data_IF_622741778823
#
_entry.id   IF_622741778823
#
_cell.length_a   1.000
_cell.length_b   1.000
_cell.length_c   1.000
_cell.angle_alpha   90.00
_cell.angle_beta   90.00
_cell.angle_gamma   90.00
#
_symmetry.space_group_name_H-M   'P 1'
#
loop_
_entity.id
_entity.type
_entity.pdbx_description
1 polymer ?
#
# COMPACT_ATOMS: atom_id res chain seq x y z
N UNK A 1 -19.78 26.40 -16.19
CA UNK A 1 -18.91 25.39 -16.54
C UNK A 1 -18.17 25.25 -15.77
N UNK A 2 -18.16 23.41 -15.20
CA UNK A 2 -17.46 22.40 -14.59
C UNK A 2 -16.34 21.96 -15.29
N UNK A 3 -15.14 22.63 -14.72
CA UNK A 3 -13.74 21.84 -15.88
C UNK A 3 -14.37 20.10 -15.39
N UNK A 4 -14.40 19.40 -16.25
CA UNK A 4 -13.77 18.13 -16.38
C UNK A 4 -12.90 18.07 -16.14
N UNK A 5 -12.01 18.03 -14.83
CA UNK A 5 -10.67 17.19 -14.49
C UNK A 5 -10.92 15.79 -15.33
N UNK A 6 -9.79 15.77 -16.42
CA UNK A 6 -9.37 14.94 -16.96
C UNK A 6 -8.90 14.09 -15.90
N UNK A 7 -9.27 12.98 -15.24
CA UNK A 7 -8.84 11.89 -14.53
C UNK A 7 -8.06 11.31 -15.55
N UNK A 8 -6.57 11.73 -15.01
CA UNK A 8 -4.82 11.25 -16.40
C UNK A 8 -5.56 9.36 -15.57
N UNK A 9 -5.63 8.55 -16.86
CA UNK A 9 -6.08 7.55 -16.85
C UNK A 9 -4.13 6.87 -16.57
N UNK A 10 -3.78 6.61 -14.88
CA UNK A 10 -3.11 6.28 -14.32
C UNK A 10 -3.10 4.73 -14.53
N UNK A 11 -2.00 3.75 -15.47
CA UNK A 11 -2.22 2.44 -15.35
C UNK A 11 -2.53 2.10 -14.01
N UNK A 12 -3.74 1.35 -13.16
CA UNK A 12 -4.18 1.52 -11.94
C UNK A 12 -2.83 0.24 -11.70
N UNK A 13 -2.25 0.03 -10.95
CA UNK A 13 -1.41 -1.07 -10.32
C UNK A 13 -2.20 -2.18 -10.31
N UNK A 14 -1.57 -3.33 -10.83
CA UNK A 14 -2.25 -4.55 -11.06
C UNK A 14 -2.37 -5.30 -9.59
N UNK A 15 -3.06 -6.30 -8.95
CA UNK A 15 -3.39 -7.49 -8.13
C UNK A 15 -1.32 -7.19 -7.76
N UNK A 16 -1.11 -7.96 -8.39
CA UNK A 16 0.05 -8.41 -7.97
C UNK A 16 1.28 -7.48 -7.51
N UNK A 17 1.23 -6.32 -8.40
CA UNK A 17 2.14 -5.51 -8.02
C UNK A 17 1.94 -4.71 -6.82
N UNK A 18 0.30 -4.30 -6.47
CA UNK A 18 -0.10 -3.63 -5.23
C UNK A 18 0.22 -5.12 -3.83
N UNK A 19 0.10 -6.16 -4.21
CA UNK A 19 0.76 -7.38 -3.55
C UNK A 19 2.42 -6.78 -3.17
N UNK A 20 2.95 -7.12 -4.33
CA UNK A 20 4.52 -7.06 -4.14
C UNK A 20 5.14 -5.48 -3.74
N UNK A 21 3.91 -4.43 -3.29
CA UNK A 21 4.62 -3.07 -2.71
C UNK A 21 3.85 -3.10 -1.13
N UNK A 22 3.21 -4.00 -0.90
CA UNK A 22 2.27 -4.15 0.48
C UNK A 22 3.25 -3.96 1.00
N UNK A 23 4.46 -4.65 1.32
CA UNK A 23 5.22 -4.66 2.85
C UNK A 23 5.30 -2.87 3.16
N UNK A 24 5.84 -2.36 1.80
CA UNK A 24 6.46 -1.13 2.18
C UNK A 24 5.34 -0.10 2.25
N UNK A 25 3.89 -0.32 1.81
CA UNK A 25 2.56 0.48 2.18
C UNK A 25 2.34 0.01 3.86
N UNK A 26 3.02 -0.83 4.68
CA UNK A 26 2.83 -1.37 5.68
C UNK A 26 3.69 -0.48 6.81
N UNK A 27 5.13 -0.45 5.77
CA UNK A 27 6.13 0.27 6.75
C UNK A 27 5.80 1.86 6.38
N UNK A 28 5.38 2.25 5.79
CA UNK A 28 5.29 3.60 5.17
C UNK A 28 4.13 4.53 5.77
N UNK A 29 2.86 3.79 5.87
CA UNK A 29 1.64 4.25 6.62
C UNK A 29 1.95 4.86 8.42
N UNK A 30 1.16 5.50 8.56
CA UNK A 30 1.74 6.19 9.72
C UNK A 30 0.59 5.40 10.88
N UNK A 31 0.94 4.13 11.67
CA UNK A 31 0.66 3.59 12.81
C UNK A 31 -1.25 3.83 13.38
N UNK A 32 -0.94 5.15 13.81
CA UNK A 32 -2.16 6.26 14.27
C UNK A 32 -3.33 6.47 13.56
N UNK A 33 -2.66 6.23 11.84
CA UNK A 33 -3.88 6.62 11.18
C UNK A 33 -5.02 5.57 10.78
N UNK A 34 -6.05 5.76 10.31
CA UNK A 34 -7.11 5.22 10.21
C UNK A 34 -6.83 3.97 8.84
N UNK A 35 -5.61 4.37 8.48
CA UNK A 35 -5.10 3.68 6.76
C UNK A 35 -3.97 2.37 7.88
N UNK A 36 -3.57 3.06 8.41
CA UNK A 36 -3.12 1.81 9.09
C UNK A 36 -3.46 0.44 9.49
N UNK A 37 -4.51 0.64 10.24
CA UNK A 37 -5.96 -0.09 11.12
C UNK A 37 -6.28 -0.97 10.04
N UNK A 38 -7.35 -0.60 8.85
CA UNK A 38 -7.64 -1.03 7.36
C UNK A 38 -6.18 -2.20 6.64
N UNK A 39 -5.50 -1.07 6.80
CA UNK A 39 -4.03 -2.22 6.11
C UNK A 39 -3.42 -3.30 6.67
N UNK A 40 -3.87 -3.55 8.55
CA UNK A 40 -3.58 -4.30 9.11
C UNK A 40 -4.47 -5.41 8.80
N UNK A 41 -5.85 -5.08 8.80
CA UNK A 41 -6.89 -6.34 8.41
C UNK A 41 -6.93 -7.15 7.14
N UNK A 42 -6.20 -6.04 6.08
CA UNK A 42 -5.70 -7.40 5.20
C UNK A 42 -4.38 -8.07 5.20
N UNK A 43 -3.57 -7.42 5.78
CA UNK A 43 -2.44 -7.92 6.14
C UNK A 43 -3.01 -9.10 6.97
N UNK A 44 -3.36 -9.09 8.14
CA UNK A 44 -4.05 -10.17 8.84
C UNK A 44 -4.78 -11.19 7.66
N UNK A 45 -5.47 -11.12 6.74
CA UNK A 45 -6.30 -11.93 5.83
C UNK A 45 -5.03 -12.45 5.15
N UNK A 46 -4.34 -12.20 4.29
CA UNK A 46 -3.41 -11.84 3.63
C UNK A 46 -2.08 -13.43 4.08
N UNK A 47 -1.88 -13.46 5.21
CA UNK A 47 -1.51 -14.69 6.21
C UNK A 47 -1.98 -16.00 5.54
N UNK A 48 -3.42 -15.93 5.50
CA UNK A 48 -4.28 -17.53 5.29
C UNK A 48 -3.89 -18.12 3.38
N UNK A 49 -3.55 -19.29 3.99
CA UNK A 49 -2.58 -19.87 2.54
C UNK A 49 -3.81 -19.63 1.83
N UNK A 50 -3.97 -19.38 0.23
CA UNK A 50 -4.99 -19.31 -1.12
C UNK A 50 -5.35 -17.89 -0.82
N UNK A 51 -5.17 -17.27 0.06
CA UNK A 51 -5.84 -15.81 -0.08
C UNK A 51 -5.73 -14.95 -1.28
N UNK A 52 -6.72 -14.31 -2.25
CA UNK A 52 -6.83 -13.01 -2.46
C UNK A 52 -7.62 -12.06 -2.25
N UNK A 53 -7.08 -11.07 -2.65
CA UNK A 53 -7.72 -9.70 -2.34
C UNK A 53 -9.24 -9.60 -3.34
N UNK A 54 -10.31 -9.57 -2.58
CA UNK A 54 -11.67 -8.95 -2.74
C UNK A 54 -11.58 -7.60 -3.70
N UNK A 55 -12.27 -7.09 -4.90
CA UNK A 55 -12.22 -5.87 -5.72
C UNK A 55 -12.29 -4.30 -4.73
N UNK A 56 -13.03 -4.58 -3.79
CA UNK A 56 -13.05 -3.83 -2.59
C UNK A 56 -11.63 -3.81 -2.07
N UNK A 57 -10.86 -4.73 -1.60
CA UNK A 57 -9.57 -4.70 -0.90
C UNK A 57 -8.74 -4.23 -1.62
N UNK A 58 -8.47 -4.17 -3.05
CA UNK A 58 -7.56 -3.90 -4.38
C UNK A 58 -7.58 -2.84 -4.74
N UNK A 59 -8.78 -2.59 -4.84
CA UNK A 59 -9.53 -1.15 -5.08
C UNK A 59 -8.52 -0.18 -3.64
N UNK A 60 -8.47 -0.52 -2.45
CA UNK A 60 -8.25 0.27 -1.19
C UNK A 60 -6.65 0.17 -1.35
N UNK A 61 -5.99 -1.24 -1.33
CA UNK A 61 -4.32 -1.25 -1.81
C UNK A 61 -3.97 -0.53 -2.95
N UNK A 62 -4.53 -0.33 -3.80
CA UNK A 62 -4.21 0.99 -5.03
C UNK A 62 -4.32 2.24 -4.25
N UNK A 63 -4.77 2.76 -4.03
CA UNK A 63 -5.46 3.75 -3.38
C UNK A 63 -4.17 3.89 -2.32
N UNK A 64 -3.45 2.69 -1.03
CA UNK A 64 -2.50 3.50 -0.25
C UNK A 64 -1.18 2.98 -1.01
N UNK A 65 -1.20 2.05 -2.13
CA UNK A 65 -0.09 1.99 -2.71
C UNK A 65 -0.03 3.62 -3.60
N UNK A 66 -0.50 4.20 -4.05
CA UNK A 66 -0.49 5.99 -4.81
C UNK A 66 0.04 6.80 -3.71
N UNK A 67 -0.38 6.56 -2.60
CA UNK A 67 -0.18 7.71 -1.59
C UNK A 67 0.67 7.47 -0.83
N UNK A 68 1.46 5.78 -0.56
CA UNK A 68 2.82 6.10 0.22
C UNK A 68 3.68 5.47 -0.05
N UNK A 69 3.48 4.71 -1.65
CA UNK A 69 4.83 4.49 -2.63
C UNK A 69 4.48 4.84 -3.65
N UNK A 70 4.29 5.98 -4.25
CA UNK A 70 4.24 6.57 -5.38
C UNK A 70 5.48 6.81 -6.39
N UNK A 71 6.44 6.79 -5.39
CA UNK A 71 8.06 6.08 -6.34
C UNK A 71 8.00 4.54 -7.09
N UNK A 72 7.23 3.74 -6.48
CA UNK A 72 6.88 2.42 -6.91
C UNK A 72 8.19 1.60 -6.56
N UNK A 73 8.96 2.11 -5.26
CA UNK A 73 10.46 1.12 -4.62
C UNK A 73 9.38 0.58 -3.87
N UNK A 74 9.66 -0.90 -4.21
CA UNK A 74 9.60 -1.87 -3.05
C UNK A 74 10.74 -1.60 -1.74
N UNK A 75 10.37 -1.45 -0.54
CA UNK A 75 11.49 -1.10 0.72
C UNK A 75 10.86 -2.87 0.37
N UNK A 76 12.64 -3.38 1.36
CA UNK A 76 13.06 -4.43 2.10
C UNK A 76 12.17 -4.50 3.67
N UNK A 77 11.66 -6.02 3.73
CA UNK A 77 10.72 -5.78 5.51
C UNK A 77 12.07 -5.77 6.12
N UNK A 78 12.84 -6.24 5.78
CA UNK A 78 14.35 -6.44 6.54
C UNK A 78 15.17 -5.69 6.99
N UNK A 79 14.83 -4.35 5.97
CA UNK A 79 15.87 -3.14 5.93
C UNK A 79 15.15 -2.21 7.81
N UNK A 80 15.86 -2.94 8.45
CA UNK A 80 15.91 -2.13 10.25
C UNK A 80 15.98 -0.44 9.95
N UNK A 81 15.27 0.00 10.47
CA UNK A 81 15.27 1.81 10.84
C UNK A 81 16.15 1.71 11.78
N UNK A 82 16.13 1.23 12.63
CA UNK A 82 16.54 1.46 13.99
C UNK A 82 18.49 2.06 14.07
N UNK A 83 18.56 1.93 12.90
CA UNK A 83 20.19 2.45 13.09
C UNK A 83 19.91 3.78 12.55
N UNK A 84 19.04 4.35 12.72
CA UNK A 84 18.87 6.32 12.55
C UNK A 84 19.30 6.86 14.23
N UNK A 85 19.37 6.34 15.32
CA UNK A 85 19.50 6.96 16.29
C UNK A 85 21.01 7.06 17.25
N UNK A 86 22.06 7.54 16.34
CA UNK A 86 23.53 6.73 16.04
C UNK A 86 24.33 7.92 16.01
N UNK A 87 23.83 9.20 16.24
CA UNK A 87 24.56 9.96 16.16
C UNK A 87 24.64 11.47 16.96
#
# INVERSE_FOLDING_TARGET
MRAFRSKMFTPEHSAEECIRLWPTVMIRVPMSSQDWAFAEKIELQAMRPGWDPSASQLTYMRKLVRSYVSDGVRLDPDFDFSERDGL
#
